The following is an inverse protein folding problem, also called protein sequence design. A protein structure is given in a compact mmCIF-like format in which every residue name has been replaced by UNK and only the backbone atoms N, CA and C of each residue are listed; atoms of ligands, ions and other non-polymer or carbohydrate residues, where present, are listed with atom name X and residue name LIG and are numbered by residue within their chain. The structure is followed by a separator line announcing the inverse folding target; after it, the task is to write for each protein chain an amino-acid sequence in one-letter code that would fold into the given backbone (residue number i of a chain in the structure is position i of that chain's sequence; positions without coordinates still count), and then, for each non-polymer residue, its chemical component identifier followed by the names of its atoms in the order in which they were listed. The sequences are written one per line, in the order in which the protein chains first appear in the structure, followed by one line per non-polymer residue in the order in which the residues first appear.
data_IF_659805982751
#
_entry.id   IF_659805982751
#
_cell.length_a   1.000
_cell.length_b   1.000
_cell.length_c   1.000
_cell.angle_alpha   90.00
_cell.angle_beta   90.00
_cell.angle_gamma   90.00
#
_symmetry.space_group_name_H-M   'P 1'
#
loop_
_entity.id
_entity.type
_entity.pdbx_description
1 polymer ?
#
# COMPACT_ATOMS: atom_id res chain seq x y z
N UNK A 1 11.73 0.83 -12.38
CA UNK A 1 13.04 -0.35 -11.41
C UNK A 1 12.06 -1.10 -10.48
N UNK A 2 12.62 -2.20 -10.36
CA UNK A 2 12.32 -3.11 -9.44
C UNK A 2 12.66 -3.76 -8.57
N UNK A 3 12.82 -3.21 -7.22
CA UNK A 3 13.29 -3.30 -6.13
C UNK A 3 12.84 -4.45 -5.14
N UNK A 4 11.45 -4.15 -5.00
CA UNK A 4 10.72 -5.40 -3.96
C UNK A 4 10.86 -6.91 -4.72
N UNK A 5 11.46 -7.65 -3.30
CA UNK A 5 11.18 -8.89 -3.41
C UNK A 5 10.29 -9.54 -4.35
N UNK A 6 10.57 -10.82 -5.27
CA UNK A 6 9.80 -11.18 -5.90
C UNK A 6 9.06 -12.29 -5.32
N UNK A 7 9.45 -13.13 -4.11
CA UNK A 7 8.54 -13.81 -2.92
C UNK A 7 7.47 -13.13 -2.35
N UNK A 8 7.38 -11.63 -2.37
CA UNK A 8 6.29 -11.25 -2.03
C UNK A 8 5.49 -10.73 -3.28
N UNK A 9 4.12 -10.56 -3.35
CA UNK A 9 3.05 -10.17 -4.25
C UNK A 9 3.31 -8.76 -4.59
N UNK A 10 3.42 -7.51 -3.85
CA UNK A 10 4.29 -5.91 -4.08
C UNK A 10 5.23 -6.37 -5.18
N UNK A 11 6.54 -7.10 -4.81
CA UNK A 11 7.34 -7.30 -6.02
C UNK A 11 6.96 -7.94 -6.88
N UNK A 12 6.35 -9.30 -7.32
CA UNK A 12 5.90 -10.35 -7.91
C UNK A 12 4.50 -9.68 -9.44
N UNK A 13 3.78 -9.05 -8.38
CA UNK A 13 2.05 -8.76 -9.22
C UNK A 13 2.42 -7.16 -9.50
N UNK A 14 3.17 -6.36 -8.91
CA UNK A 14 2.93 -4.39 -8.83
C UNK A 14 4.39 -4.35 -9.31
N UNK A 15 5.47 -4.88 -9.41
CA UNK A 15 6.83 -4.30 -10.22
C UNK A 15 6.77 -4.77 -11.08
N UNK A 16 6.54 -6.31 -11.53
CA UNK A 16 7.27 -7.20 -12.05
C UNK A 16 5.88 -7.48 -13.38
N UNK A 17 5.16 -7.99 -12.89
CA UNK A 17 3.79 -8.42 -13.53
C UNK A 17 2.85 -7.53 -14.17
N UNK A 18 2.48 -6.54 -13.78
CA UNK A 18 1.85 -4.95 -14.14
C UNK A 18 3.13 -4.70 -14.89
N UNK A 19 4.43 -4.39 -14.64
CA UNK A 19 4.99 -4.01 -15.66
C UNK A 19 5.38 -4.59 -17.38
N UNK A 20 5.46 -5.74 -17.02
CA UNK A 20 5.57 -6.38 -18.44
C UNK A 20 4.18 -6.81 -19.11
N UNK A 21 2.77 -6.47 -18.06
CA UNK A 21 1.55 -6.97 -19.12
C UNK A 21 1.16 -5.11 -19.92
N UNK A 22 1.61 -4.29 -19.17
CA UNK A 22 1.96 -3.23 -19.64
C UNK A 22 2.92 -2.79 -20.52
N UNK A 23 3.88 -3.72 -20.91
CA UNK A 23 4.59 -3.34 -21.95
C UNK A 23 5.99 -2.71 -22.04
N UNK A 24 6.23 -2.65 -20.04
CA UNK A 24 7.39 -1.97 -19.87
C UNK A 24 8.63 -2.54 -19.91
N UNK A 25 9.73 -1.94 -19.80
CA UNK A 25 10.92 -2.43 -19.51
C UNK A 25 11.35 -2.49 -17.88
N UNK A 26 11.45 -4.02 -17.58
CA UNK A 26 11.41 -3.98 -16.14
C UNK A 26 12.73 -3.82 -15.74
N UNK A 27 13.30 -3.06 -15.13
CA UNK A 27 14.84 -2.98 -14.78
C UNK A 27 14.52 -3.72 -13.24
N UNK A 28 16.13 -4.94 -12.87
CA UNK A 28 15.99 -5.61 -11.68
C UNK A 28 16.82 -5.66 -10.86
N UNK A 29 16.75 -5.03 -9.62
CA UNK A 29 17.98 -5.29 -9.09
C UNK A 29 17.69 -5.94 -7.26
N UNK A 30 18.03 -7.26 -7.82
CA UNK A 30 18.24 -8.37 -6.56
C UNK A 30 18.61 -8.13 -5.25
N UNK A 31 19.44 -7.15 -5.36
CA UNK A 31 18.96 -6.46 -4.00
C UNK A 31 19.74 -5.15 -3.54
N UNK A 32 19.11 -4.63 -2.68
CA UNK A 32 18.88 -2.81 -2.47
C UNK A 32 20.19 -3.05 -1.42
N UNK A 33 20.80 -1.83 -2.05
CA UNK A 33 21.87 -0.92 -1.74
C UNK A 33 21.75 0.14 -2.53
N UNK A 34 22.03 1.28 -1.09
CA UNK A 34 22.01 2.71 -1.43
C UNK A 34 22.81 3.44 -2.69
N UNK A 35 23.73 2.60 -3.03
CA UNK A 35 24.85 2.59 -4.17
C UNK A 35 24.45 1.80 -5.51
N UNK A 36 23.77 0.80 -5.47
CA UNK A 36 23.17 -0.23 -5.84
C UNK A 36 21.53 0.87 -6.59
N UNK A 37 20.80 1.33 -6.07
CA UNK A 37 19.87 2.00 -6.11
C UNK A 37 20.24 3.28 -6.77
N UNK A 38 21.09 3.62 -6.34
CA UNK A 38 21.34 5.09 -7.10
C UNK A 38 22.32 4.86 -8.41
N UNK A 39 22.66 4.18 -8.43
CA UNK A 39 23.48 3.56 -9.86
C UNK A 39 22.44 3.46 -11.07
N UNK A 40 21.60 2.64 -10.38
CA UNK A 40 20.18 1.96 -11.30
C UNK A 40 19.43 3.13 -11.64
N UNK A 41 18.61 3.81 -10.81
CA UNK A 41 18.03 5.12 -10.70
C UNK A 41 18.48 5.69 -12.05
N UNK A 42 20.17 6.07 -12.02
CA UNK A 42 20.50 7.30 -12.61
C UNK A 42 21.15 6.79 -13.87
N UNK A 43 21.09 5.83 -14.06
CA UNK A 43 21.68 4.67 -15.28
C UNK A 43 20.61 4.71 -15.91
N UNK A 44 19.26 3.69 -15.70
CA UNK A 44 18.15 3.49 -16.34
C UNK A 44 17.29 4.03 -16.25
N UNK A 45 17.04 4.69 -15.83
CA UNK A 45 16.18 6.41 -15.82
C UNK A 45 14.64 5.90 -15.67
N UNK A 46 14.40 5.38 -14.92
CA UNK A 46 12.72 4.39 -14.86
C UNK A 46 11.75 5.94 -15.03
N UNK A 47 11.04 5.49 -15.51
CA UNK A 47 9.36 6.61 -15.86
C UNK A 47 8.95 5.73 -14.12
N UNK A 48 9.00 4.41 -13.87
CA UNK A 48 7.91 4.59 -12.80
C UNK A 48 9.02 4.22 -11.82
N UNK A 49 8.80 4.69 -10.12
CA UNK A 49 9.48 3.74 -8.69
C UNK A 49 8.59 3.46 -8.20
N UNK A 50 8.91 2.43 -7.64
CA UNK A 50 7.85 1.65 -6.44
C UNK A 50 8.52 1.01 -5.81
N UNK A 51 8.32 1.55 -4.21
CA UNK A 51 9.65 1.42 -3.07
C UNK A 51 8.19 0.93 -1.87
N UNK A 52 9.19 1.57 -0.70
CA UNK A 52 8.14 1.53 0.61
C UNK A 52 8.73 2.26 1.31
N UNK A 53 8.32 3.04 2.46
CA UNK A 53 9.01 4.56 2.80
C UNK A 53 10.06 4.36 3.14
N UNK A 54 10.84 3.43 3.61
CA UNK A 54 12.19 3.09 4.40
C UNK A 54 13.22 3.39 2.81
N UNK A 55 12.57 3.09 1.86
CA UNK A 55 13.55 3.33 0.41
C UNK A 55 13.73 5.25 -0.09
N UNK A 56 12.43 5.28 0.12
CA UNK A 56 12.37 6.68 0.12
C UNK A 56 13.01 7.64 0.84
N UNK A 57 13.12 7.03 2.45
CA UNK A 57 13.78 8.42 3.35
C UNK A 57 15.04 8.59 2.65
N UNK A 58 15.47 6.73 2.71
CA UNK A 58 17.08 6.97 2.22
C UNK A 58 17.67 7.07 0.58
N UNK A 59 16.79 7.96 -0.18
CA UNK A 59 16.94 8.96 -1.30
C UNK A 59 17.12 10.07 -0.59
N UNK A 60 16.41 10.55 0.74
CA UNK A 60 16.91 12.07 0.90
C UNK A 60 18.49 11.69 1.09
N UNK A 61 18.87 11.37 1.82
CA UNK A 61 20.31 11.10 2.23
C UNK A 61 21.11 10.86 1.03
N UNK A 62 20.76 10.17 0.09
CA UNK A 62 22.04 9.80 -1.22
C UNK A 62 22.98 11.00 -1.21
N UNK A 63 23.63 11.40 -1.35
CA UNK A 63 24.42 12.31 -2.45
C UNK A 63 24.57 12.32 -3.83
N UNK A 64 24.44 11.69 -4.40
CA UNK A 64 24.44 11.23 -5.65
C UNK A 64 22.65 11.46 -6.24
N UNK A 65 22.02 11.26 -5.62
CA UNK A 65 20.43 11.67 -5.84
C UNK A 65 20.21 12.66 -5.66
N UNK A 66 20.76 13.39 -4.61
CA UNK A 66 20.83 14.84 -4.15
C UNK A 66 21.02 15.97 -5.35
N UNK A 67 22.06 14.99 -6.27
CA UNK A 67 22.60 16.60 -6.92
C UNK A 67 22.04 15.86 -8.29
N UNK A 68 21.03 15.71 -8.56
CA UNK A 68 20.70 14.62 -9.84
C UNK A 68 19.24 15.64 -10.51
N UNK A 69 19.12 15.48 -11.37
CA UNK A 69 17.69 15.65 -12.06
C UNK A 69 16.94 14.26 -12.06
N UNK A 70 15.75 13.87 -11.48
CA UNK A 70 14.79 13.55 -11.93
C UNK A 70 13.38 13.50 -12.14
N UNK A 71 13.24 14.34 -13.41
CA UNK A 71 12.26 15.03 -14.65
C UNK A 71 11.63 13.85 -15.39
N UNK A 72 12.71 12.68 -15.01
CA UNK A 72 12.35 11.00 -15.79
C UNK A 72 10.88 10.62 -15.19
N UNK A 73 10.93 10.71 -14.02
CA UNK A 73 10.16 9.70 -13.21
C UNK A 73 8.45 10.56 -13.50
N UNK A 74 7.69 9.94 -14.01
CA UNK A 74 6.59 9.66 -14.25
C UNK A 74 5.23 9.62 -13.38
N UNK A 75 5.51 8.47 -12.40
CA UNK A 75 4.60 7.86 -11.20
C UNK A 75 5.76 7.40 -10.24
N UNK A 76 5.47 7.64 -9.14
CA UNK A 76 6.16 7.39 -7.41
C UNK A 76 4.89 6.49 -6.87
N UNK A 77 5.09 5.24 -6.89
CA UNK A 77 4.19 4.24 -5.80
C UNK A 77 4.89 3.95 -4.57
N UNK A 78 4.58 4.03 -3.46
CA UNK A 78 4.75 3.18 -1.87
C UNK A 78 3.77 2.58 -1.51
N UNK A 79 3.92 1.35 -0.54
CA UNK A 79 3.45 0.60 0.02
C UNK A 79 4.09 0.04 1.03
N UNK A 80 3.49 -1.12 1.68
CA UNK A 80 3.79 -2.07 2.72
C UNK A 80 4.03 -1.21 3.95
N UNK A 81 3.89 -0.51 4.16
CA UNK A 81 3.85 0.62 5.47
C UNK A 81 3.47 2.09 5.32
N UNK A 82 2.70 2.13 6.54
CA UNK A 82 2.44 3.72 6.55
C UNK A 82 3.55 4.73 6.68
N UNK A 83 3.41 5.95 5.82
CA UNK A 83 4.63 7.13 5.98
C UNK A 83 3.40 8.10 6.89
N UNK A 84 4.34 9.04 7.50
CA UNK A 84 3.68 10.27 8.29
C UNK A 84 3.38 10.82 7.38
N UNK A 85 2.23 12.25 7.75
CA UNK A 85 2.64 13.49 6.46
C UNK A 85 3.62 13.93 6.62
N UNK A 86 4.59 14.28 7.48
CA UNK A 86 5.96 14.76 7.71
C UNK A 86 6.51 14.35 6.52
N UNK A 87 7.12 12.71 6.46
CA UNK A 87 7.71 11.93 5.43
C UNK A 87 7.39 12.65 4.37
N UNK A 88 6.22 12.22 3.89
CA UNK A 88 5.36 12.37 2.66
C UNK A 88 5.61 13.59 1.94
N UNK A 89 5.73 14.58 2.81
CA UNK A 89 6.18 15.91 2.51
C UNK A 89 7.42 16.26 2.37
N UNK A 90 8.35 15.97 2.81
CA UNK A 90 9.59 15.61 2.68
C UNK A 90 10.15 15.03 1.60
N UNK A 91 9.56 13.68 1.08
CA UNK A 91 9.87 12.97 -0.16
C UNK A 91 9.34 13.77 -0.99
N UNK A 92 8.44 13.99 -1.16
CA UNK A 92 7.62 14.87 -2.67
C UNK A 92 8.52 16.42 -2.77
N UNK A 93 8.69 16.87 -2.15
CA UNK A 93 9.52 18.48 -1.52
C UNK A 93 10.70 18.16 -2.29
N UNK A 94 11.31 16.73 -1.66
CA UNK A 94 12.83 16.45 -2.47
C UNK A 94 12.32 16.01 -3.80
N UNK A 95 11.51 15.29 -4.20
CA UNK A 95 11.44 14.48 -5.61
C UNK A 95 11.17 16.09 -6.61
N UNK A 96 10.57 16.74 -6.04
CA UNK A 96 10.01 17.89 -6.79
C UNK A 96 10.85 19.03 -7.31
N UNK A 97 11.69 19.20 -6.14
CA UNK A 97 13.00 20.07 -6.19
C UNK A 97 13.86 19.04 -7.18
N UNK A 98 13.93 17.78 -7.67
CA UNK A 98 14.60 17.67 -8.49
C UNK A 98 14.29 17.67 -9.64
N UNK A 99 13.40 17.97 -10.43
CA UNK A 99 12.48 17.96 -11.20
C UNK A 99 11.62 16.66 -11.23
N UNK A 100 11.11 15.99 -10.81
CA UNK A 100 9.90 14.99 -10.61
C UNK A 100 8.54 15.64 -10.61
N UNK A 101 7.94 15.66 -11.83
CA UNK A 101 6.13 16.21 -11.62
C UNK A 101 5.32 15.22 -10.97
N UNK A 102 5.79 13.90 -10.75
CA UNK A 102 4.56 13.28 -9.60
C UNK A 102 4.95 13.18 -8.42
N UNK A 103 3.95 13.31 -7.77
CA UNK A 103 3.96 13.13 -6.33
C UNK A 103 3.67 11.78 -5.76
N UNK A 104 4.13 11.47 -4.71
CA UNK A 104 3.92 9.97 -4.14
C UNK A 104 2.54 9.51 -3.91
N UNK A 105 2.41 7.91 -4.35
CA UNK A 105 0.93 7.55 -4.37
C UNK A 105 1.08 6.74 -3.76
N UNK A 106 0.01 6.71 -2.39
CA UNK A 106 0.50 5.26 -1.05
C UNK A 106 -0.49 4.21 -1.71
N UNK A 107 -0.21 3.19 -1.72
CA UNK A 107 -0.92 2.09 -1.96
C UNK A 107 -1.32 1.07 -0.80
N UNK A 108 -2.27 0.21 -0.78
CA UNK A 108 -2.33 -0.54 0.71
C UNK A 108 -2.86 -2.06 -0.30
N UNK A 109 -2.79 -3.02 0.85
CA UNK A 109 -2.90 -4.37 0.13
C UNK A 109 -1.93 -5.48 1.17
N UNK A 110 -2.46 -6.88 0.78
CA UNK A 110 -2.54 -7.92 1.70
C UNK A 110 -1.67 -8.97 1.54
N UNK A 111 -1.05 -9.94 1.35
CA UNK A 111 -0.73 -11.60 1.06
C UNK A 111 -2.15 -11.78 0.45
N UNK A 112 -2.91 -12.00 1.24
CA UNK A 112 -4.65 -12.65 1.26
C UNK A 112 -5.20 -12.09 -0.36
N UNK A 113 -4.89 -10.97 -0.42
CA UNK A 113 -5.59 -10.24 -2.25
C UNK A 113 -4.38 -10.41 -3.08
N UNK A 114 -3.13 -10.91 -2.72
CA UNK A 114 -2.01 -10.92 -4.07
C UNK A 114 -1.25 -9.61 -3.46
N UNK A 115 -1.71 -8.24 -3.88
CA UNK A 115 -1.06 -7.33 -3.72
C UNK A 115 -1.72 -6.05 -3.23
N UNK A 116 -1.69 -4.60 -3.86
CA UNK A 116 -2.36 -3.68 -4.16
C UNK A 116 -4.19 -3.78 -4.06
N UNK A 117 -4.68 -3.41 -2.89
CA UNK A 117 -6.18 -3.64 -3.37
C UNK A 117 -7.07 -1.73 -3.55
N UNK A 118 -6.12 -0.66 -2.86
CA UNK A 118 -6.45 0.56 -2.87
C UNK A 118 -5.29 1.43 -2.93
N UNK A 119 -5.47 2.83 -3.36
CA UNK A 119 -4.89 3.29 -3.84
C UNK A 119 -4.92 5.03 -3.75
N UNK A 120 -3.79 5.41 -3.29
CA UNK A 120 -4.49 7.06 -2.80
C UNK A 120 -4.11 8.02 -4.44
N UNK A 121 -5.38 8.77 -4.71
CA UNK A 121 -4.66 9.59 -6.29
C UNK A 121 -3.65 10.85 -5.63
N UNK A 122 -3.15 11.13 -6.91
CA UNK A 122 -2.33 12.10 -6.50
C UNK A 122 -2.71 13.62 -5.54
N UNK A 123 -1.77 13.56 -5.05
CA UNK A 123 -1.61 15.04 -4.11
C UNK A 123 -3.28 14.65 -3.31
N UNK A 124 -3.38 13.88 -2.94
CA UNK A 124 -4.41 13.48 -1.71
C UNK A 124 -4.25 12.71 -0.67
N UNK A 125 -3.17 12.73 -0.55
CA UNK A 125 -2.71 11.76 0.97
C UNK A 125 -2.82 12.57 2.32
N UNK A 126 -3.02 11.73 2.87
CA UNK A 126 -3.20 12.11 4.83
C UNK A 126 -2.71 10.83 4.98
N UNK A 127 -2.29 11.19 6.78
CA UNK A 127 -1.63 10.24 7.40
C UNK A 127 -2.76 8.52 7.53
N UNK A 128 -2.37 7.81 7.50
CA UNK A 128 -3.07 6.77 7.41
C UNK A 128 -4.22 6.44 6.24
N UNK A 129 -4.10 7.20 5.26
CA UNK A 129 -5.39 7.05 4.34
C UNK A 129 -4.37 6.08 3.12
N UNK A 130 -5.36 4.97 2.91
CA UNK A 130 -4.87 4.04 2.01
C UNK A 130 -5.78 4.21 0.53
N UNK A 131 -6.31 5.17 0.30
CA UNK A 131 -6.66 5.64 -0.66
C UNK A 131 -8.35 4.85 -1.39
N UNK A 132 -8.58 4.70 -2.35
CA UNK A 132 -9.79 4.01 -2.87
C UNK A 132 -9.44 2.73 -3.45
N UNK A 133 -10.77 1.91 -3.40
CA UNK A 133 -10.15 0.31 -4.28
C UNK A 133 -10.27 0.54 -5.54
N UNK A 134 -9.31 -0.21 -5.84
CA UNK A 134 -9.05 -0.67 -7.66
C UNK A 134 -10.56 -0.99 -7.81
N UNK A 135 -10.45 -0.63 -9.53
CA UNK A 135 -12.13 -1.39 -10.43
C UNK A 135 -11.84 -2.95 -10.04
N UNK A 136 -13.19 -3.43 -9.78
CA UNK A 136 -13.20 -4.65 -9.34
C UNK A 136 -12.95 -5.36 -8.07
N UNK A 137 -11.97 -3.99 -7.05
CA UNK A 137 -12.04 -4.36 -5.83
C UNK A 137 -13.21 -3.89 -5.00
N UNK A 138 -13.61 -4.59 -4.09
CA UNK A 138 -14.59 -3.94 -3.14
C UNK A 138 -14.23 -3.41 -2.21
N UNK A 139 -14.07 -2.29 -0.85
CA UNK A 139 -13.69 -2.57 0.40
C UNK A 139 -14.97 -2.21 1.16
N UNK A 140 -15.37 -2.85 2.53
CA UNK A 140 -16.10 -1.97 3.37
C UNK A 140 -15.26 -1.45 4.78
N UNK A 141 -16.00 -1.08 5.78
CA UNK A 141 -15.65 -1.23 6.69
C UNK A 141 -16.71 -1.74 7.64
N UNK A 142 -16.36 -2.58 8.28
CA UNK A 142 -17.71 -3.62 9.03
C UNK A 142 -17.47 -4.03 10.44
N UNK A 143 -18.30 -4.45 11.29
CA UNK A 143 -18.88 -5.24 12.82
C UNK A 143 -18.28 -6.44 12.56
N UNK A 144 -18.07 -6.99 13.33
CA UNK A 144 -18.64 -8.33 14.13
C UNK A 144 -20.08 -8.94 13.23
N UNK A 145 -20.86 -8.29 13.08
CA UNK A 145 -22.18 -8.56 12.46
C UNK A 145 -21.99 -8.37 11.23
N UNK A 146 -21.10 -8.32 10.30
CA UNK A 146 -20.87 -8.29 8.99
C UNK A 146 -21.38 -7.40 8.13
N UNK A 147 -22.18 -6.06 8.77
CA UNK A 147 -23.00 -5.04 8.07
C UNK A 147 -21.75 -3.93 8.24
N UNK A 148 -21.96 -3.42 7.08
CA UNK A 148 -21.24 -1.89 6.58
C UNK A 148 -21.47 -0.73 7.68
N UNK A 149 -20.43 -0.54 7.90
CA UNK A 149 -20.16 0.80 8.84
C UNK A 149 -20.61 2.14 8.22
N UNK A 150 -21.55 2.74 8.81
CA UNK A 150 -21.23 4.44 8.20
C UNK A 150 -19.33 5.24 8.39
N UNK A 151 -19.48 6.30 7.52
CA UNK A 151 -18.65 6.82 7.35
C UNK A 151 -18.06 7.29 8.93
N UNK A 152 -16.68 7.67 9.03
CA UNK A 152 -16.45 8.02 10.45
C UNK A 152 -16.31 6.69 11.88
N UNK A 153 -16.86 5.91 11.96
CA UNK A 153 -17.36 5.35 12.09
C UNK A 153 -15.95 3.84 12.38
N UNK A 154 -15.47 3.29 13.09
CA UNK A 154 -13.93 2.48 12.93
C UNK A 154 -14.47 1.25 13.60
N UNK A 155 -14.18 0.13 12.54
CA UNK A 155 -14.49 -1.19 12.34
C UNK A 155 -12.83 -1.92 11.40
N UNK A 156 -12.96 -3.25 11.47
CA UNK A 156 -12.37 -3.79 10.47
C UNK A 156 -12.93 -4.07 9.04
N UNK A 157 -11.50 -3.49 8.30
CA UNK A 157 -11.05 -3.45 6.72
C UNK A 157 -11.58 -4.68 5.90
N UNK A 158 -12.61 -4.81 5.42
CA UNK A 158 -12.98 -5.73 4.61
C UNK A 158 -13.00 -5.95 2.98
N UNK A 159 -12.48 -6.82 2.59
CA UNK A 159 -12.39 -6.59 1.12
C UNK A 159 -12.71 -7.83 -0.21
N UNK A 160 -13.47 -7.39 -1.03
CA UNK A 160 -14.02 -8.80 -1.80
C UNK A 160 -13.30 -8.15 -3.35
N UNK A 161 -13.38 -9.52 -4.29
CA UNK A 161 -12.72 -8.77 -5.58
C UNK A 161 -12.01 -10.50 -5.53
N UNK A 162 -11.78 -10.36 -7.75
CA UNK A 162 -11.01 -11.53 -7.70
C UNK A 162 -9.76 -11.72 -7.24
N UNK A 163 -9.12 -11.11 -6.89
CA UNK A 163 -7.57 -11.48 -6.30
C UNK A 163 -7.69 -11.72 -4.71
N UNK A 164 -8.60 -12.23 -4.10
CA UNK A 164 -8.83 -12.95 -3.08
C UNK A 164 -7.90 -14.15 -3.59
N UNK A 165 -7.39 -15.07 -2.45
CA UNK A 165 -6.86 -16.38 -2.02
C UNK A 165 -7.75 -17.08 -2.01
N UNK A 166 -7.62 -18.18 -2.42
CA UNK A 166 -8.34 -19.57 -2.38
C UNK A 166 -8.84 -20.02 -0.79
N UNK A 167 -7.87 -19.83 -0.27
CA UNK A 167 -7.12 -20.30 1.21
C UNK A 167 -5.83 -20.16 1.80
N UNK A 168 -5.70 -20.26 3.11
CA UNK A 168 -4.06 -20.91 3.60
C UNK A 168 -4.17 -22.41 3.64
N UNK A 169 -3.00 -22.53 3.27
CA UNK A 169 -2.69 -23.60 2.79
C UNK A 169 -2.00 -24.89 4.25
N UNK A 170 -3.23 -25.93 4.12
CA UNK A 170 -3.34 -26.64 5.46
C UNK A 170 -4.10 -26.46 6.76
N UNK A 171 -4.51 -25.52 6.22
CA UNK A 171 -5.29 -23.92 7.54
C UNK A 171 -6.68 -24.20 7.15
N UNK A 172 -7.75 -24.74 7.33
CA UNK A 172 -8.87 -24.57 6.81
C UNK A 172 -9.75 -23.65 7.90
N UNK A 173 -9.21 -24.04 9.40
CA UNK A 173 -9.70 -23.22 10.09
C UNK A 173 -9.56 -21.51 9.77
N UNK A 174 -8.06 -21.37 10.13
CA UNK A 174 -7.84 -19.91 9.80
C UNK A 174 -8.47 -19.38 8.20
N UNK A 175 -8.24 -20.21 7.08
CA UNK A 175 -8.91 -19.69 6.09
C UNK A 175 -10.71 -19.36 6.16
N UNK A 176 -11.84 -20.32 7.32
CA UNK A 176 -12.78 -20.22 7.11
C UNK A 176 -12.98 -18.94 8.38
N UNK A 177 -12.15 -18.50 9.18
CA UNK A 177 -12.34 -17.05 9.79
C UNK A 177 -11.79 -16.05 8.97
N UNK A 178 -10.83 -16.30 7.99
CA UNK A 178 -10.00 -15.13 7.21
C UNK A 178 -11.31 -14.47 5.90
N UNK A 179 -11.97 -16.02 5.41
CA UNK A 179 -12.78 -15.39 4.35
C UNK A 179 -14.14 -16.27 4.69
N UNK A 180 -14.83 -14.76 4.75
CA UNK A 180 -16.16 -15.08 5.38
C UNK A 180 -17.66 -14.40 3.82
N UNK A 181 -18.53 -14.99 4.41
CA UNK A 181 -19.86 -14.92 3.15
C UNK A 181 -20.55 -13.55 3.88
N UNK A 182 -20.71 -13.04 3.00
CA UNK A 182 -22.26 -11.95 3.78
C UNK A 182 -23.49 -12.50 3.40
N UNK A 183 -24.75 -11.77 4.07
CA UNK A 183 -25.82 -12.26 2.97
C UNK A 183 -26.63 -12.49 1.62
N UNK A 184 -25.49 -11.42 0.97
CA UNK A 184 -25.61 -11.86 -0.75
C UNK A 184 -25.03 -12.89 -1.25
N UNK A 185 -24.53 -13.67 -0.56
CA UNK A 185 -23.77 -14.90 -0.84
C UNK A 185 -21.89 -14.57 -1.02
N UNK A 186 -21.12 -12.89 -1.33
CA UNK A 186 -20.20 -12.18 -1.52
C UNK A 186 -19.08 -13.16 -0.63
N UNK A 187 -18.22 -13.33 -1.27
CA UNK A 187 -16.82 -13.69 -0.36
C UNK A 187 -16.02 -12.25 -0.01
N UNK A 188 -15.78 -11.91 0.82
CA UNK A 188 -15.12 -11.17 1.56
C UNK A 188 -13.90 -11.21 2.69
N UNK A 189 -12.88 -10.89 3.10
CA UNK A 189 -11.93 -11.55 3.20
C UNK A 189 -11.97 -10.44 4.60
N UNK A 190 -11.73 -10.98 5.69
CA UNK A 190 -11.49 -10.03 7.07
C UNK A 190 -9.79 -9.91 6.86
N UNK A 191 -8.94 -8.37 6.90
CA UNK A 191 -8.18 -8.44 6.69
C UNK A 191 -7.28 -8.10 8.27
N UNK A 192 -7.87 -8.14 9.24
CA UNK A 192 -7.42 -7.98 10.62
C UNK A 192 -7.01 -6.19 10.52
N UNK A 193 -7.04 -5.27 9.49
CA UNK A 193 -6.88 -3.93 9.52
C UNK A 193 -7.74 -3.08 10.09
N UNK A 194 -7.86 -2.61 11.58
CA UNK A 194 -8.59 -1.30 11.62
C UNK A 194 -8.47 -0.71 10.54
N UNK A 195 -9.84 0.40 10.71
CA UNK A 195 -9.99 1.47 9.91
C UNK A 195 -11.09 2.23 10.02
N UNK A 196 -11.70 3.10 9.09
CA UNK A 196 -12.72 4.05 8.68
C UNK A 196 -12.89 4.74 7.59
N UNK A 197 -13.97 5.06 6.56
CA UNK A 197 -14.12 5.67 5.90
C UNK A 197 -14.30 7.44 6.36
N UNK A 198 -13.31 8.38 5.73
CA UNK A 198 -13.23 9.71 6.25
C UNK A 198 -14.36 10.23 5.70
N UNK A 199 -14.69 11.56 5.71
CA UNK A 199 -15.15 12.89 4.87
C UNK A 199 -15.22 13.06 3.79
N UNK A 200 -14.49 12.50 3.02
CA UNK A 200 -14.03 12.40 1.31
C UNK A 200 -14.45 11.34 1.13
N UNK A 201 -14.55 10.00 1.82
CA UNK A 201 -14.52 8.51 1.73
C UNK A 201 -13.42 8.31 0.70
N UNK A 202 -12.54 8.46 1.73
CA UNK A 202 -11.10 7.50 1.50
C UNK A 202 -11.17 6.57 3.10
N UNK A 203 -10.95 5.48 2.42
CA UNK A 203 -10.07 4.47 3.62
C UNK A 203 -9.10 5.14 4.17
N UNK A 204 -9.17 5.01 5.49
CA UNK A 204 -8.06 5.15 6.34
C UNK A 204 -8.12 3.90 7.42
N UNK A 205 -6.64 3.63 7.67
CA UNK A 205 -6.07 2.18 8.27
C UNK A 205 -5.79 3.18 9.46
N UNK A 206 -5.66 2.56 10.47
CA UNK A 206 -5.69 3.09 11.88
C UNK A 206 -4.55 2.08 12.40
N UNK A 207 -4.97 0.90 12.72
CA UNK A 207 -3.65 -0.31 13.63
C UNK A 207 -4.12 -1.85 13.04
N UNK A 208 -3.72 -2.74 13.15
CA UNK A 208 -3.76 -4.27 13.39
C UNK A 208 -4.51 -4.78 14.43
N UNK A 209 -5.30 -5.43 14.27
CA UNK A 209 -6.24 -5.59 15.51
C UNK A 209 -5.90 -6.56 16.08
N UNK A 210 -5.00 -7.10 16.53
CA UNK A 210 -4.04 -7.48 16.51
C UNK A 210 -3.04 -6.96 18.17
N UNK A 211 -2.94 -5.82 18.14
CA UNK A 211 -2.51 -4.46 18.22
C UNK A 211 -2.98 -3.57 18.99
N UNK A 212 -4.59 -3.52 18.91
CA UNK A 212 -5.97 -2.89 19.60
C UNK A 212 -5.66 -3.85 21.04
N UNK A 213 -5.19 -2.46 21.88
CA UNK A 213 -5.44 -2.96 23.59
C UNK A 213 -6.54 -2.36 23.70
N UNK A 214 -6.95 -3.68 24.08
CA UNK A 214 -8.97 -3.48 25.05
C UNK A 214 -8.90 -3.07 26.48
N UNK A 215 -9.44 -1.56 26.88
CA UNK A 215 -9.44 -1.51 28.11
C UNK A 215 -10.69 -0.71 28.94
N UNK A 216 -11.60 -1.73 29.60
CA UNK A 216 -12.39 -0.96 29.93
C UNK A 216 -14.05 -1.16 29.10
N UNK A 217 -13.89 -1.70 28.02
CA UNK A 217 -14.92 -1.95 26.74
C UNK A 217 -14.02 -1.01 25.40
N UNK A 218 -13.29 0.19 25.71
CA UNK A 218 -12.25 1.01 24.91
C UNK A 218 -11.23 0.37 23.93
N UNK A 219 -11.28 0.68 22.61
CA UNK A 219 -10.24 0.21 22.00
C UNK A 219 -9.38 1.75 21.94
N UNK A 220 -7.70 1.29 22.41
CA UNK A 220 -6.50 2.11 23.01
C UNK A 220 -5.86 1.61 21.35
N UNK A 221 -5.63 2.54 20.23
CA UNK A 221 -4.89 2.24 19.62
C UNK A 221 -3.49 2.82 19.97
N UNK A 222 -2.41 2.38 20.12
CA UNK A 222 -0.93 2.35 20.43
C UNK A 222 0.04 3.61 19.27
N UNK A 223 -0.79 3.91 18.50
CA UNK A 223 -0.35 5.11 17.49
C UNK A 223 -0.90 6.59 17.82
N UNK A 224 -2.03 6.34 18.32
CA UNK A 224 -2.31 8.00 19.04
C UNK A 224 -1.57 7.94 20.46
#
# INVERSE_FOLDING_TARGET
LCLMPFFHGFGLCFCLHAGLLGGKKCVLLPRYSDRGFAHALLREKPAYLVGVPAMYERMLANPRIRRARLDFILGAACGGDVMSERAHREISGFLAGLGCACGIQMGYGLTECVTACAFTPENSYREGRIGKPFPGIRMKIASDARGALPPLTPGEIWIAGPTLMSGYLGDPAGTADALQRDDDGRLWLRTGDIGFLDEEVYFRFLERSKRVIKRAGYNVFPRE
#
